data_IF_284328526974
#
_entry.id   IF_284328526974
#
_cell.length_a   1.000
_cell.length_b   1.000
_cell.length_c   1.000
_cell.angle_alpha   90.00
_cell.angle_beta   90.00
_cell.angle_gamma   90.00
#
_symmetry.space_group_name_H-M   'P 1'
#
loop_
_entity.id
_entity.type
_entity.pdbx_description
1 polymer ?
#
# COMPACT_ATOMS: atom_id res chain seq x y z
N UNK A 1 9.16 30.81 -35.97
CA UNK A 1 8.76 29.61 -35.96
C UNK A 1 9.52 29.12 -34.67
N UNK A 2 10.61 29.73 -34.87
CA UNK A 2 11.19 28.89 -33.78
C UNK A 2 11.61 29.52 -31.73
N UNK A 3 10.52 30.18 -31.88
CA UNK A 3 10.10 31.14 -30.67
C UNK A 3 9.07 29.98 -29.83
N UNK A 4 8.33 29.60 -30.42
CA UNK A 4 7.14 28.51 -29.95
C UNK A 4 7.90 27.13 -29.49
N UNK A 5 8.86 26.60 -30.12
CA UNK A 5 9.70 25.64 -29.88
C UNK A 5 10.64 25.87 -28.14
N UNK A 6 10.90 27.08 -27.75
CA UNK A 6 11.80 27.34 -26.88
C UNK A 6 10.91 27.59 -25.59
N UNK A 7 9.56 27.72 -25.64
CA UNK A 7 8.43 28.14 -24.56
C UNK A 7 8.39 26.72 -24.30
N UNK A 8 8.09 26.07 -24.99
CA UNK A 8 7.49 24.48 -25.15
C UNK A 8 8.46 23.48 -24.11
N UNK A 9 10.03 23.88 -24.55
CA UNK A 9 10.88 22.95 -23.89
C UNK A 9 10.89 23.65 -22.37
N UNK A 10 10.94 25.21 -21.90
CA UNK A 10 11.38 25.60 -21.00
C UNK A 10 10.07 25.08 -19.92
N UNK A 11 8.62 24.98 -20.82
CA UNK A 11 7.25 24.62 -20.17
C UNK A 11 7.96 23.14 -19.61
N UNK A 12 8.56 22.32 -20.53
CA UNK A 12 8.44 21.00 -20.01
C UNK A 12 9.99 20.70 -19.21
N UNK A 13 10.66 21.62 -18.63
CA UNK A 13 11.56 21.85 -17.96
C UNK A 13 11.01 22.37 -17.05
N UNK A 14 10.20 23.11 -16.64
CA UNK A 14 9.79 23.84 -15.77
C UNK A 14 8.64 22.35 -14.89
N UNK A 15 7.99 21.45 -15.75
CA UNK A 15 7.36 20.82 -15.17
C UNK A 15 7.96 18.98 -14.76
N UNK A 16 8.88 19.11 -15.22
CA UNK A 16 9.95 18.32 -14.73
C UNK A 16 10.50 18.40 -13.39
N UNK A 17 10.61 19.95 -13.38
CA UNK A 17 11.31 20.67 -12.07
C UNK A 17 10.35 20.04 -10.99
N UNK A 18 9.38 20.51 -11.32
CA UNK A 18 7.70 19.95 -10.15
C UNK A 18 7.06 18.68 -10.16
N UNK A 19 7.54 18.23 -10.63
CA UNK A 19 7.83 16.53 -10.69
C UNK A 19 6.31 15.90 -11.38
N UNK A 20 5.72 17.09 -12.04
CA UNK A 20 4.59 16.84 -12.33
C UNK A 20 4.34 16.45 -14.25
N UNK A 21 5.17 15.60 -14.63
CA UNK A 21 5.20 14.87 -15.78
C UNK A 21 5.49 13.50 -15.66
N UNK A 22 6.28 12.82 -15.05
CA UNK A 22 6.76 11.96 -14.82
C UNK A 22 5.06 10.82 -13.81
N UNK A 23 4.45 9.92 -14.93
CA UNK A 23 3.96 8.98 -13.82
C UNK A 23 4.79 7.92 -13.04
N UNK A 24 5.53 8.32 -12.13
CA UNK A 24 5.95 7.78 -11.52
C UNK A 24 4.78 7.70 -9.95
N UNK A 25 4.24 6.86 -10.13
CA UNK A 25 3.47 6.84 -8.44
C UNK A 25 4.46 5.96 -7.64
N UNK A 26 4.98 7.16 -7.02
CA UNK A 26 6.00 7.19 -5.54
C UNK A 26 4.64 6.11 -4.65
N UNK A 27 5.45 5.24 -3.87
CA UNK A 27 4.59 4.68 -2.78
C UNK A 27 4.27 5.56 -1.88
N UNK A 28 3.04 6.52 -2.03
CA UNK A 28 2.10 7.07 -1.29
C UNK A 28 2.27 6.49 -0.14
N UNK A 29 2.46 7.17 1.31
CA UNK A 29 3.11 6.74 2.93
C UNK A 29 1.35 6.44 2.64
N UNK A 30 0.50 7.44 2.65
CA UNK A 30 -0.89 7.25 2.65
C UNK A 30 -1.90 6.53 1.86
N UNK A 31 -1.52 6.32 0.32
CA UNK A 31 -2.05 4.94 -0.51
C UNK A 31 -1.06 4.80 -1.52
N UNK A 32 -0.61 3.56 -0.58
CA UNK A 32 0.36 2.44 -1.07
C UNK A 32 0.28 1.29 -2.49
N UNK A 33 0.95 1.24 -3.11
CA UNK A 33 0.47 0.79 -4.50
C UNK A 33 -0.06 -0.61 -4.83
N UNK A 34 0.50 -0.97 -3.51
CA UNK A 34 0.28 -2.61 -3.55
C UNK A 34 -0.86 -3.12 -3.01
N UNK A 35 -2.01 -1.82 -2.84
CA UNK A 35 -3.03 -2.21 -2.39
C UNK A 35 -4.10 -1.92 -3.90
N UNK A 36 -3.52 -1.23 -4.48
CA UNK A 36 -4.14 -0.25 -5.74
C UNK A 36 -4.93 -1.40 -6.93
N UNK A 37 -4.45 -2.92 -6.46
CA UNK A 37 -5.08 -3.72 -7.56
C UNK A 37 -6.07 -4.57 -6.81
N UNK A 38 -6.41 -4.27 -5.22
CA UNK A 38 -7.58 -4.94 -3.94
C UNK A 38 -9.20 -4.11 -4.92
N UNK A 39 -9.98 -5.15 -4.98
CA UNK A 39 -11.45 -4.72 -4.98
C UNK A 39 -11.59 -3.83 -3.66
N UNK A 40 -10.97 -4.06 -2.86
CA UNK A 40 -11.37 -3.34 -1.42
C UNK A 40 -10.33 -3.36 -0.87
N UNK A 41 -9.32 -2.14 -0.32
CA UNK A 41 -8.34 -1.82 0.47
C UNK A 41 -8.84 -2.82 2.05
N UNK A 42 -7.61 -3.32 2.58
CA UNK A 42 -7.46 -4.00 3.49
C UNK A 42 -7.55 -2.89 4.83
N UNK A 43 -7.51 -1.99 5.14
CA UNK A 43 -7.98 -1.45 5.90
C UNK A 43 -9.53 -0.69 5.94
N UNK A 44 -10.38 -0.37 4.96
CA UNK A 44 -11.27 -0.29 4.96
C UNK A 44 -11.99 -1.76 5.04
N UNK A 45 -11.79 -2.87 4.95
CA UNK A 45 -12.59 -3.60 5.66
C UNK A 45 -12.13 -4.29 7.04
N UNK A 46 -11.05 -3.88 7.44
CA UNK A 46 -10.63 -4.21 9.07
C UNK A 46 -11.84 -3.40 10.05
N UNK A 47 -11.99 -1.74 9.51
CA UNK A 47 -12.59 -0.88 10.30
C UNK A 47 -13.95 -1.18 10.05
N UNK A 48 -14.47 -2.23 9.03
CA UNK A 48 -15.99 -2.20 8.66
C UNK A 48 -16.45 -3.23 9.42
N UNK A 49 -15.16 -4.16 9.56
CA UNK A 49 -15.92 -5.28 11.01
C UNK A 49 -15.00 -5.45 11.71
N UNK A 50 -14.68 -4.25 12.85
CA UNK A 50 -14.28 -4.11 13.64
C UNK A 50 -13.41 -4.78 14.57
N UNK A 51 -12.64 -5.12 13.23
CA UNK A 51 -11.11 -6.38 13.67
C UNK A 51 -9.99 -5.63 14.74
N UNK A 52 -9.75 -6.53 15.45
CA UNK A 52 -8.22 -5.97 16.68
C UNK A 52 -7.12 -6.08 15.57
N UNK A 53 -6.12 -5.58 16.13
CA UNK A 53 -4.81 -5.34 15.82
C UNK A 53 -4.13 -6.51 14.97
N UNK A 54 -4.29 -7.32 15.81
CA UNK A 54 -3.85 -9.09 15.00
C UNK A 54 -4.72 -9.49 13.68
N UNK A 55 -5.94 -9.46 13.90
CA UNK A 55 -6.93 -9.63 12.50
C UNK A 55 -6.84 -8.82 11.38
N UNK A 56 -6.52 -7.54 12.01
CA UNK A 56 -6.26 -6.26 10.85
C UNK A 56 -5.17 -6.79 9.92
N UNK A 57 -3.79 -7.27 11.17
CA UNK A 57 -2.61 -7.64 10.73
C UNK A 57 -2.60 -8.58 9.32
N UNK A 58 -3.15 -9.79 9.75
CA UNK A 58 -3.35 -10.80 9.14
C UNK A 58 -4.21 -10.58 7.50
N UNK A 59 -5.23 -9.97 7.75
CA UNK A 59 -5.97 -9.45 6.55
C UNK A 59 -4.93 -8.52 5.43
N UNK A 60 -4.08 -7.48 6.14
CA UNK A 60 -3.15 -6.96 5.74
C UNK A 60 -2.08 -7.46 4.62
N UNK A 61 -2.02 -8.39 5.50
CA UNK A 61 -0.38 -9.08 5.00
C UNK A 61 -1.09 -10.12 3.83
N UNK A 62 -1.81 -11.08 4.21
CA UNK A 62 -2.45 -11.59 3.63
C UNK A 62 -2.95 -11.31 1.85
N UNK A 63 -3.29 -9.50 2.05
CA UNK A 63 -3.65 -8.95 1.43
C UNK A 63 -2.49 -8.74 0.04
N UNK A 64 -1.66 -8.60 0.49
CA UNK A 64 -0.37 -7.53 0.08
C UNK A 64 0.96 -8.83 -0.64
N UNK A 65 0.68 -10.01 -0.09
CA UNK A 65 1.90 -10.30 -0.03
C UNK A 65 2.83 -10.77 -1.16
N UNK A 66 1.75 -10.97 -2.60
CA UNK A 66 2.36 -10.66 -3.95
C UNK A 66 2.80 -9.85 -4.55
N UNK A 67 2.69 -8.40 -3.91
CA UNK A 67 2.98 -7.48 -4.58
C UNK A 67 3.79 -6.65 -3.40
N UNK A 68 4.26 -6.89 -2.39
CA UNK A 68 5.21 -6.61 -1.10
C UNK A 68 6.38 -7.17 -0.99
N UNK A 69 6.06 -7.99 0.03
CA UNK A 69 7.18 -8.82 0.58
C UNK A 69 7.35 -10.47 0.10
N UNK A 70 6.73 -10.78 -0.32
CA UNK A 70 5.89 -12.08 -0.59
C UNK A 70 6.27 -13.15 0.62
N UNK A 71 6.64 -14.41 0.73
CA UNK A 71 6.45 -14.99 1.53
C UNK A 71 6.79 -14.80 2.82
N UNK A 72 7.50 -13.48 3.26
CA UNK A 72 7.51 -12.80 4.25
C UNK A 72 6.69 -12.24 5.24
N UNK A 73 5.33 -11.72 4.38
CA UNK A 73 4.06 -11.15 4.78
C UNK A 73 3.39 -12.41 5.15
N UNK A 74 3.55 -13.58 4.63
CA UNK A 74 2.48 -14.89 4.85
C UNK A 74 3.18 -15.21 6.16
N UNK A 75 4.30 -15.29 6.69
CA UNK A 75 4.98 -15.97 7.91
C UNK A 75 4.67 -14.79 8.79
N UNK A 76 4.69 -13.51 8.75
CA UNK A 76 3.99 -12.18 9.73
C UNK A 76 2.33 -12.47 9.31
N UNK A 77 1.73 -13.15 8.77
CA UNK A 77 0.43 -13.41 9.00
C UNK A 77 0.40 -14.33 10.34
N UNK A 78 1.73 -15.93 9.57
CA UNK A 78 1.28 -16.83 10.72
C UNK A 78 1.29 -16.13 12.29
N UNK A 79 2.48 -15.54 12.49
CA UNK A 79 2.61 -15.18 13.55
C UNK A 79 2.19 -14.23 14.16
N UNK A 80 0.84 -13.66 13.75
CA UNK A 80 -0.42 -12.72 14.07
C UNK A 80 -1.31 -13.63 14.59
N UNK A 81 -1.51 -14.95 13.92
CA UNK A 81 -2.90 -16.23 14.30
C UNK A 81 -1.61 -16.52 15.67
N UNK A 82 -0.93 -17.07 15.79
CA UNK A 82 -0.24 -17.73 16.76
C UNK A 82 -0.53 -16.62 18.24
N UNK A 83 -0.25 -15.13 17.90
CA UNK A 83 -0.38 -14.51 18.93
C UNK A 83 -2.00 -14.78 19.58
N UNK A 84 -2.98 -14.40 18.36
CA UNK A 84 -4.09 -14.27 18.36
C UNK A 84 -4.88 -15.84 19.35
N UNK A 85 -4.57 -17.08 18.27
CA UNK A 85 -4.53 -18.46 19.56
C UNK A 85 -3.95 -18.26 21.10
N UNK A 86 -2.87 -17.65 21.03
CA UNK A 86 -2.16 -17.93 22.20
C UNK A 86 -3.37 -17.05 23.05
N UNK A 87 -3.92 -15.79 22.61
CA UNK A 87 -4.75 -15.56 23.32
C UNK A 87 -6.26 -15.58 23.70
N UNK A 88 -7.07 -16.23 23.00
CA UNK A 88 -8.00 -17.12 23.00
C UNK A 88 -7.80 -18.50 23.74
N UNK A 89 -6.86 -18.66 23.75
CA UNK A 89 -6.21 -20.01 24.36
C UNK A 89 -6.02 -19.59 26.13
N UNK A 90 -5.57 -18.70 26.30
CA UNK A 90 -5.57 -17.91 27.87
C UNK A 90 -6.70 -17.53 28.44
N UNK A 91 -7.92 -17.16 27.27
CA UNK A 91 -8.86 -16.99 28.83
C UNK A 91 -10.14 -17.76 28.84
N UNK A 92 -9.79 -19.55 28.30
CA UNK A 92 -10.52 -20.66 28.35
C UNK A 92 -9.99 -21.00 30.03
#
# INVERSE_FOLDING_TARGET
MARRSREEEEQKELLKQYNLFDGVEEDCPVNPSHYNTLKIQPMTYILANDLDFCEGSVIKYVSRWRMKNGITDLKKAIRNLELLIKNEEGKQ
#
